data_IF_501228341140
#
_entry.id   IF_501228341140
#
_cell.length_a   1.000
_cell.length_b   1.000
_cell.length_c   1.000
_cell.angle_alpha   90.00
_cell.angle_beta   90.00
_cell.angle_gamma   90.00
#
_symmetry.space_group_name_H-M   'P 1'
#
loop_
_entity.id
_entity.type
_entity.pdbx_description
1 polymer ?
#
# COMPACT_ATOMS: atom_id res chain seq x y z
N UNK A 1 -4.60 19.35 -5.00
CA UNK A 1 -3.49 18.78 -4.34
C UNK A 1 -3.28 16.96 -3.89
N UNK A 2 -2.48 16.66 -4.51
CA UNK A 2 -2.83 15.23 -4.13
C UNK A 2 -2.98 14.59 -2.66
N UNK A 3 -3.64 13.53 -2.21
CA UNK A 3 -3.76 12.88 -0.92
C UNK A 3 -1.93 12.94 -0.33
N UNK A 4 -1.22 12.93 -0.89
CA UNK A 4 0.53 12.38 -1.01
C UNK A 4 1.01 14.00 -0.94
N UNK A 5 0.64 14.81 -0.94
CA UNK A 5 1.52 15.94 -0.85
C UNK A 5 0.82 16.49 0.77
N UNK A 6 -0.04 16.74 1.33
CA UNK A 6 -0.53 16.61 2.75
C UNK A 6 0.42 15.76 3.87
N UNK A 7 0.61 14.42 2.84
CA UNK A 7 1.64 13.68 3.69
C UNK A 7 2.69 14.70 4.41
N UNK A 8 3.36 13.83 5.86
CA UNK A 8 4.48 14.63 6.72
C UNK A 8 5.53 14.12 5.81
N UNK A 9 5.59 12.93 4.95
CA UNK A 9 7.16 12.57 4.83
C UNK A 9 7.37 14.04 3.13
N UNK A 10 6.07 13.92 2.57
CA UNK A 10 6.32 15.25 1.06
C UNK A 10 6.78 16.47 2.10
N UNK A 11 5.94 16.56 3.11
CA UNK A 11 5.92 18.69 3.90
C UNK A 11 7.36 18.41 4.56
N UNK A 12 7.91 17.11 4.58
CA UNK A 12 9.54 16.83 5.83
C UNK A 12 10.37 17.18 4.10
N UNK A 13 10.08 16.90 3.45
CA UNK A 13 11.58 17.10 2.01
C UNK A 13 11.18 18.18 1.39
N UNK A 14 10.02 18.87 1.60
CA UNK A 14 9.58 20.73 1.19
C UNK A 14 10.28 21.43 1.83
N UNK A 15 9.87 21.62 2.75
CA UNK A 15 11.15 22.40 3.98
C UNK A 15 12.36 22.12 3.68
N UNK A 16 12.84 20.33 3.78
CA UNK A 16 13.88 20.40 3.28
C UNK A 16 14.96 21.49 2.01
N UNK A 17 14.32 21.23 0.88
CA UNK A 17 13.92 21.89 -0.44
C UNK A 17 14.38 23.35 0.09
N UNK A 18 13.52 23.91 0.53
CA UNK A 18 13.22 25.39 0.75
C UNK A 18 14.28 25.91 1.58
N UNK A 19 14.77 24.93 2.73
CA UNK A 19 15.23 25.43 3.41
C UNK A 19 16.68 24.99 2.99
N UNK A 20 16.87 24.50 1.47
CA UNK A 20 18.22 24.24 1.25
C UNK A 20 19.22 23.33 1.80
N UNK A 21 18.57 22.56 3.17
CA UNK A 21 18.94 21.29 3.63
C UNK A 21 18.97 20.11 3.30
N UNK A 22 18.80 19.56 2.07
CA UNK A 22 17.98 18.67 1.34
C UNK A 22 19.35 16.99 2.27
N UNK A 23 18.46 16.17 2.28
CA UNK A 23 19.59 15.05 2.70
C UNK A 23 20.10 13.99 1.30
N UNK A 24 21.23 13.78 1.31
CA UNK A 24 21.84 13.05 0.59
C UNK A 24 20.81 11.74 -0.05
N UNK A 25 20.34 11.28 1.04
CA UNK A 25 19.26 9.92 0.78
C UNK A 25 18.16 9.92 1.78
N UNK A 26 17.32 9.72 0.79
CA UNK A 26 15.78 9.26 2.09
C UNK A 26 15.05 8.00 1.57
N UNK A 27 14.85 7.35 2.52
CA UNK A 27 14.03 6.56 3.08
C UNK A 27 12.61 6.31 3.39
N UNK A 28 12.08 6.18 2.21
CA UNK A 28 10.26 6.61 2.01
C UNK A 28 9.93 4.56 2.34
N UNK A 29 9.50 4.46 3.90
CA UNK A 29 8.99 3.90 4.31
C UNK A 29 6.94 4.11 4.11
N UNK A 30 6.98 2.52 2.84
CA UNK A 30 5.32 3.11 2.18
C UNK A 30 4.81 1.75 2.59
N UNK A 31 3.26 1.62 2.91
CA UNK A 31 2.75 0.28 3.28
C UNK A 31 2.07 0.19 1.89
N UNK A 32 2.11 1.72 0.60
CA UNK A 32 1.04 1.29 -0.71
C UNK A 32 2.49 0.84 -1.84
N UNK A 33 2.21 -0.56 -1.95
CA UNK A 33 3.30 -1.17 -2.99
C UNK A 33 2.97 -0.22 -4.29
N UNK A 34 1.95 0.04 -4.84
CA UNK A 34 1.29 0.38 -6.14
C UNK A 34 1.55 2.04 -6.45
N UNK A 35 1.15 2.32 -5.46
CA UNK A 35 1.97 3.89 -5.54
C UNK A 35 3.24 4.51 -5.07
N UNK A 36 4.13 3.46 -4.17
CA UNK A 36 5.34 3.80 -3.80
C UNK A 36 5.85 4.32 -4.95
N UNK A 37 6.63 3.84 -6.28
CA UNK A 37 7.12 4.38 -6.94
C UNK A 37 6.30 6.02 -7.88
N UNK A 38 5.40 6.07 -7.70
CA UNK A 38 4.40 7.40 -7.56
C UNK A 38 5.26 8.33 -6.65
N UNK A 39 5.27 8.01 -5.88
CA UNK A 39 5.46 9.32 -4.74
C UNK A 39 7.00 9.24 -4.35
N UNK A 40 7.86 8.80 -5.17
CA UNK A 40 9.41 8.73 -5.05
C UNK A 40 9.62 9.86 -6.29
N UNK A 41 8.31 9.41 -7.50
CA UNK A 41 8.41 10.56 -8.22
C UNK A 41 8.37 11.90 -7.87
N UNK A 42 6.86 11.92 -7.23
CA UNK A 42 6.77 12.84 -6.31
C UNK A 42 7.64 14.23 -4.93
N UNK A 43 8.28 13.09 -5.10
CA UNK A 43 9.61 13.69 -4.23
C UNK A 43 10.34 14.11 -5.01
N UNK A 44 10.88 12.93 -5.80
CA UNK A 44 11.99 13.84 -6.87
C UNK A 44 11.70 15.17 -7.37
N UNK A 45 10.37 15.42 -7.78
CA UNK A 45 10.40 16.60 -8.32
C UNK A 45 10.68 18.15 -7.19
N UNK A 46 10.17 17.17 -5.76
CA UNK A 46 10.52 18.46 -4.95
C UNK A 46 12.17 18.92 -4.93
N UNK A 47 12.77 17.73 -4.85
CA UNK A 47 14.50 17.30 -5.06
C UNK A 47 15.31 18.27 -6.01
N UNK A 48 14.70 18.18 -6.87
CA UNK A 48 15.38 18.69 -8.37
C UNK A 48 14.67 20.24 -8.34
N UNK A 49 13.56 20.81 -7.80
CA UNK A 49 13.42 21.50 -7.58
C UNK A 49 12.40 21.84 -9.27
N UNK A 50 11.71 21.08 -9.63
CA UNK A 50 11.41 21.07 -11.02
C UNK A 50 9.86 21.92 -11.73
N UNK A 51 10.04 22.31 -12.74
CA UNK A 51 9.29 23.28 -13.24
C UNK A 51 8.21 21.99 -13.98
N UNK A 52 7.28 22.94 -14.95
CA UNK A 52 5.86 21.96 -15.03
C UNK A 52 7.01 21.01 -16.59
N UNK A 53 7.91 21.20 -17.05
CA UNK A 53 8.31 20.45 -18.38
C UNK A 53 8.74 19.09 -17.75
N UNK A 54 9.60 19.92 -16.44
CA UNK A 54 10.26 18.34 -15.90
C UNK A 54 9.55 17.68 -15.13
N UNK A 55 8.88 18.33 -14.63
CA UNK A 55 7.29 17.49 -13.83
C UNK A 55 6.97 16.35 -14.43
N UNK A 56 6.52 16.95 -15.64
CA UNK A 56 5.98 15.54 -16.69
C UNK A 56 7.09 14.45 -17.01
N UNK A 57 8.01 14.77 -17.25
CA UNK A 57 9.22 14.19 -17.62
C UNK A 57 10.02 13.33 -16.67
N UNK A 58 9.95 13.99 -15.66
CA UNK A 58 9.85 12.83 -14.48
C UNK A 58 9.11 11.91 -13.96
N UNK A 59 7.87 12.29 -14.14
CA UNK A 59 5.97 11.71 -13.69
C UNK A 59 6.10 10.27 -15.29
N UNK A 60 6.87 10.31 -15.97
CA UNK A 60 6.92 9.68 -17.32
C UNK A 60 8.36 8.58 -17.60
N UNK A 61 9.37 8.83 -16.67
CA UNK A 61 10.66 8.49 -16.33
C UNK A 61 11.74 8.94 -17.55
N UNK A 62 11.61 10.38 -17.93
CA UNK A 62 12.21 10.35 -19.72
C UNK A 62 13.24 11.48 -19.18
N UNK A 63 13.14 11.94 -17.70
CA UNK A 63 14.11 13.41 -17.34
C UNK A 63 15.47 13.14 -16.94
N UNK A 64 16.55 13.49 -17.99
CA UNK A 64 18.03 12.90 -17.95
C UNK A 64 18.63 13.16 -16.58
N UNK A 65 18.15 14.12 -15.55
CA UNK A 65 18.66 14.17 -14.66
C UNK A 65 17.75 13.63 -13.14
N UNK A 66 16.99 12.39 -13.14
CA UNK A 66 15.95 12.00 -13.11
C UNK A 66 15.78 10.20 -13.39
N UNK A 67 17.17 9.14 -12.52
CA UNK A 67 16.93 7.85 -12.73
C UNK A 67 16.34 7.30 -11.73
N UNK A 68 15.39 6.20 -12.92
CA UNK A 68 14.35 5.47 -11.37
C UNK A 68 14.57 4.19 -12.01
N UNK A 69 15.07 2.93 -11.03
CA UNK A 69 15.30 2.20 -10.66
C UNK A 69 14.61 0.57 -10.11
N UNK A 70 14.35 0.12 -10.01
CA UNK A 70 14.27 -0.77 -11.30
C UNK A 70 13.70 -0.65 -12.73
N UNK A 71 13.74 -1.05 -13.43
CA UNK A 71 12.61 -1.32 -15.05
C UNK A 71 11.29 -1.56 -14.22
N UNK A 72 9.89 -0.46 -14.78
CA UNK A 72 8.80 -1.01 -14.07
C UNK A 72 8.72 -2.44 -14.37
N UNK A 73 8.06 -3.88 -13.40
CA UNK A 73 7.51 -4.71 -12.79
C UNK A 73 9.28 -5.82 -12.98
N UNK A 74 10.23 -5.43 -12.58
CA UNK A 74 11.65 -5.64 -12.75
C UNK A 74 11.68 -5.77 -11.48
N UNK A 75 12.85 -6.10 -10.55
CA UNK A 75 13.61 -6.43 -9.03
C UNK A 75 14.72 -5.87 -9.80
N UNK A 76 14.84 -4.74 -8.80
CA UNK A 76 16.54 -4.20 -8.78
C UNK A 76 17.76 -5.47 -8.88
N UNK A 77 18.82 -5.17 -9.26
CA UNK A 77 19.88 -6.40 -9.70
C UNK A 77 21.40 -5.49 -9.66
N UNK A 78 22.09 -6.25 -8.97
CA UNK A 78 23.39 -5.47 -9.26
C UNK A 78 23.86 -5.02 -10.14
N UNK A 79 23.06 -5.25 -11.70
CA UNK A 79 23.51 -4.56 -12.77
C UNK A 79 23.15 -3.36 -12.76
N UNK A 80 21.87 -3.35 -12.20
CA UNK A 80 20.87 -1.95 -12.01
C UNK A 80 21.92 -0.48 -11.03
N UNK A 81 22.03 -1.44 -10.17
CA UNK A 81 23.27 -0.62 -8.95
C UNK A 81 24.46 0.12 -9.40
N UNK A 82 24.72 -0.67 -10.75
CA UNK A 82 26.14 -0.89 -11.16
C UNK A 82 25.98 0.40 -12.55
N UNK A 83 25.20 0.12 -12.62
CA UNK A 83 24.22 1.50 -13.92
C UNK A 83 24.13 3.12 -13.28
N UNK A 84 23.63 3.13 -12.24
CA UNK A 84 23.83 3.75 -11.21
C UNK A 84 24.74 4.40 -10.50
N UNK A 85 25.60 3.69 -10.14
CA UNK A 85 26.66 4.36 -9.86
C UNK A 85 27.69 4.37 -10.88
N UNK A 86 27.77 4.29 -12.20
CA UNK A 86 28.63 4.47 -13.07
C UNK A 86 27.66 5.94 -13.35
N UNK A 87 26.85 6.34 -13.34
CA UNK A 87 25.96 7.48 -13.83
C UNK A 87 25.77 8.81 -12.85
N UNK A 88 26.15 8.02 -11.37
CA UNK A 88 26.00 8.98 -10.54
C UNK A 88 27.33 10.44 -10.22
N UNK A 89 28.41 10.24 -11.27
CA UNK A 89 29.46 10.82 -11.12
C UNK A 89 29.75 12.09 -12.36
N UNK A 90 28.69 11.13 -13.07
CA UNK A 90 28.01 12.46 -14.41
C UNK A 90 27.48 13.28 -13.66
N UNK A 91 27.96 15.05 -14.33
CA UNK A 91 26.93 15.85 -14.04
C UNK A 91 26.00 16.28 -14.14
N UNK A 92 24.77 17.00 -13.71
CA UNK A 92 23.60 17.12 -14.24
C UNK A 92 23.43 17.95 -15.51
N UNK A 93 22.57 17.31 -16.34
CA UNK A 93 22.39 18.14 -18.19
C UNK A 93 21.66 19.23 -17.71
N UNK A 94 20.77 18.95 -17.15
CA UNK A 94 19.09 19.83 -17.37
C UNK A 94 19.46 20.93 -16.33
N UNK A 95 20.01 20.30 -14.69
CA UNK A 95 18.98 20.82 -13.78
C UNK A 95 20.40 21.13 -13.18
N UNK A 96 20.58 21.81 -11.37
CA UNK A 96 21.64 21.82 -10.39
C UNK A 96 21.93 21.06 -9.32
N UNK A 97 20.82 19.57 -9.70
CA UNK A 97 20.75 18.53 -9.27
C UNK A 97 20.40 16.87 -10.30
N UNK A 98 20.73 16.00 -9.25
CA UNK A 98 20.46 14.79 -9.79
C UNK A 98 19.89 13.62 -9.40
N UNK A 99 19.26 13.12 -9.22
CA UNK A 99 18.12 12.35 -8.54
C UNK A 99 17.93 10.80 -8.56
N UNK A 100 18.41 9.82 -8.00
CA UNK A 100 18.25 8.25 -8.20
C UNK A 100 17.33 7.81 -7.23
N UNK A 101 16.50 7.22 -7.92
CA UNK A 101 15.11 6.47 -7.07
C UNK A 101 15.28 4.85 -7.75
N UNK A 102 15.51 4.49 -6.13
CA UNK A 102 15.18 2.87 -6.26
C UNK A 102 14.03 2.60 -5.44
N UNK A 103 13.21 1.94 -6.29
CA UNK A 103 11.86 1.63 -5.64
C UNK A 103 11.73 -0.02 -5.62
N UNK A 104 11.20 -0.26 -4.46
CA UNK A 104 11.01 -1.62 -3.62
C UNK A 104 12.57 -2.37 -3.17
N UNK A 105 13.11 -1.15 -2.18
CA UNK A 105 14.36 -1.72 -1.56
C UNK A 105 14.54 -3.47 -0.97
N UNK A 106 12.95 -3.46 -0.62
CA UNK A 106 12.97 -5.23 0.44
C UNK A 106 13.24 -6.23 -0.90
N UNK A 107 12.95 -5.89 -2.11
CA UNK A 107 13.25 -7.19 -3.37
C UNK A 107 14.55 -7.22 -3.74
N UNK A 108 15.15 -5.80 -3.19
CA UNK A 108 16.96 -5.92 -3.68
C UNK A 108 17.83 -6.71 -2.67
N UNK A 109 18.22 -7.68 -3.50
CA UNK A 109 19.77 -8.53 -2.66
C UNK A 109 20.28 -8.09 -1.75
N UNK A 110 21.01 -8.86 -0.68
CA UNK A 110 22.11 -8.03 0.09
C UNK A 110 23.35 -7.33 -0.65
N UNK A 111 23.69 -8.22 -1.82
CA UNK A 111 24.74 -7.92 -2.59
C UNK A 111 25.00 -6.65 -3.46
N UNK A 112 23.70 -6.55 -4.14
CA UNK A 112 22.92 -5.36 -4.28
C UNK A 112 23.25 -4.05 -3.43
N UNK A 113 22.82 -3.96 -2.46
CA UNK A 113 22.31 -3.40 -1.35
C UNK A 113 23.49 -2.84 -0.73
N UNK A 114 24.68 -3.72 -0.57
CA UNK A 114 25.99 -3.24 -0.32
C UNK A 114 27.04 -2.70 -1.19
N UNK A 115 26.56 -2.75 -2.47
CA UNK A 115 27.48 -1.86 -3.77
C UNK A 115 27.00 -0.33 -3.47
N UNK A 116 25.68 -0.08 -2.97
CA UNK A 116 25.44 1.22 -3.07
C UNK A 116 26.08 2.29 -0.95
N UNK A 117 26.20 1.13 -0.90
CA UNK A 117 27.04 1.96 0.87
C UNK A 117 27.92 3.20 0.72
N UNK A 118 29.27 2.73 -0.54
CA UNK A 118 30.05 3.86 -0.88
C UNK A 118 29.48 5.56 -1.09
N UNK A 119 28.37 4.98 -1.99
CA UNK A 119 27.83 6.19 -2.55
C UNK A 119 27.42 6.88 -1.60
N UNK A 120 26.59 6.29 -0.49
CA UNK A 120 25.28 6.74 0.46
C UNK A 120 26.79 7.45 1.74
N UNK A 121 27.61 6.80 2.15
CA UNK A 121 28.59 7.35 2.95
C UNK A 121 29.69 8.61 1.91
N UNK A 122 29.95 8.24 1.01
CA UNK A 122 30.42 9.51 0.34
C UNK A 122 29.71 10.19 -0.92
N UNK A 123 28.78 10.70 -0.93
CA UNK A 123 27.89 10.73 -2.44
C UNK A 123 28.22 11.96 -2.54
N UNK A 124 28.42 12.03 -4.52
CA UNK A 124 28.75 13.12 -5.32
C UNK A 124 27.71 14.41 -4.95
N UNK A 125 29.04 15.41 -5.17
CA UNK A 125 28.17 16.64 -4.68
C UNK A 125 26.59 16.90 -5.69
N UNK A 126 25.60 17.48 -5.61
CA UNK A 126 24.35 17.50 -6.10
C UNK A 126 23.82 16.40 -6.15
N UNK A 127 24.16 14.95 -5.83
CA UNK A 127 23.43 14.05 -6.16
C UNK A 127 22.46 13.64 -5.07
N UNK A 128 21.35 12.87 -5.27
CA UNK A 128 20.33 12.82 -4.08
C UNK A 128 19.37 10.94 -4.55
N UNK A 129 19.76 10.55 -3.66
CA UNK A 129 18.90 8.72 -3.62
C UNK A 129 17.49 9.10 -3.12
N UNK A 130 16.58 8.46 -3.60
CA UNK A 130 15.31 8.52 -3.33
C UNK A 130 15.22 6.88 -3.14
N UNK A 131 15.31 6.10 -2.21
CA UNK A 131 14.89 4.64 -1.41
C UNK A 131 13.41 4.25 -1.17
N UNK A 132 12.81 3.44 -1.77
CA UNK A 132 11.63 3.10 -1.30
C UNK A 132 11.44 1.77 -1.01
N UNK A 133 10.89 1.43 -0.20
CA UNK A 133 10.47 0.33 0.38
C UNK A 133 8.87 0.15 1.20
N UNK A 134 8.30 -1.15 1.20
CA UNK A 134 6.95 -1.27 1.50
C UNK A 134 7.74 -1.96 3.03
N UNK A 135 8.28 -2.49 3.13
CA UNK A 135 9.07 -3.45 4.34
C UNK A 135 10.46 -3.02 4.88
N UNK A 136 10.56 -2.28 6.10
CA UNK A 136 12.12 -1.84 6.14
C UNK A 136 12.85 -3.23 6.65
N UNK A 137 12.40 -4.00 7.04
CA UNK A 137 13.07 -5.44 7.57
C UNK A 137 14.45 -5.76 6.62
N UNK A 138 13.97 -5.69 5.33
CA UNK A 138 15.22 -6.38 4.28
C UNK A 138 15.61 -5.66 3.97
N UNK A 139 15.65 -4.25 4.19
CA UNK A 139 16.52 -3.31 3.72
C UNK A 139 17.85 -3.23 4.68
N UNK A 140 18.95 -3.03 4.53
CA UNK A 140 20.52 -3.17 5.60
C UNK A 140 20.26 -2.46 6.51
N UNK A 141 20.23 -2.78 7.62
CA UNK A 141 20.89 -1.78 8.31
C UNK A 141 21.87 -0.63 8.29
N UNK A 142 23.30 -0.85 7.87
CA UNK A 142 23.80 -0.40 6.68
C UNK A 142 23.82 0.41 5.83
N UNK A 143 22.38 0.74 5.06
CA UNK A 143 21.77 1.44 4.04
C UNK A 143 20.77 2.55 5.28
N UNK A 144 20.11 1.73 5.73
CA UNK A 144 18.87 2.37 6.74
C UNK A 144 19.56 3.69 7.70
N UNK A 145 21.02 3.62 8.08
CA UNK A 145 21.36 4.30 8.68
C UNK A 145 22.27 5.54 7.97
N UNK A 146 22.07 5.12 6.72
CA UNK A 146 22.87 6.70 6.13
C UNK A 146 21.67 6.86 5.15
N UNK A 147 20.41 6.35 5.38
CA UNK A 147 19.22 7.49 4.99
C UNK A 147 18.56 8.16 5.96
N UNK A 148 17.61 9.21 5.16
CA UNK A 148 17.02 10.22 6.55
C UNK A 148 15.32 9.15 6.16
N UNK A 149 15.05 8.49 7.83
CA UNK A 149 13.95 7.96 7.14
C UNK A 149 12.83 8.62 6.85
N UNK A 150 12.31 8.16 5.94
CA UNK A 150 10.73 9.05 6.09
C UNK A 150 9.21 8.10 6.07
N UNK A 151 8.08 8.16 6.65
CA UNK A 151 7.49 7.15 7.24
C UNK A 151 6.06 7.62 6.50
N UNK A 152 5.38 7.22 5.64
CA UNK A 152 4.06 7.48 5.29
C UNK A 152 3.48 6.52 5.96
N UNK A 153 2.47 7.16 6.64
CA UNK A 153 1.22 6.71 7.41
C UNK A 153 0.15 6.69 6.49
N UNK A 154 -0.97 5.54 6.88
CA UNK A 154 -2.11 5.91 5.99
C UNK A 154 -2.93 7.12 5.96
N UNK A 155 -3.78 7.39 5.20
CA UNK A 155 -4.22 8.77 4.75
C UNK A 155 -5.49 8.63 5.81
N UNK A 156 -6.11 9.51 6.08
CA UNK A 156 -7.80 9.71 6.92
C UNK A 156 -8.28 9.22 5.87
N UNK A 157 -9.57 8.70 5.68
CA UNK A 157 -10.57 8.11 4.89
C UNK A 157 -11.21 9.21 4.25
N UNK A 158 -11.41 10.75 4.70
CA UNK A 158 -11.78 11.53 3.46
C UNK A 158 -10.50 12.01 2.77
N UNK A 159 -9.39 11.59 2.70
CA UNK A 159 -8.40 12.24 1.21
C UNK A 159 -8.67 10.88 0.86
N UNK A 160 -9.05 9.83 1.24
CA UNK A 160 -8.63 8.63 0.37
C UNK A 160 -10.40 8.99 -0.67
N UNK A 161 -11.41 8.68 0.09
CA UNK A 161 -13.00 9.39 -0.52
C UNK A 161 -12.25 10.62 -1.65
N UNK A 162 -11.89 11.28 -1.46
CA UNK A 162 -11.64 12.34 -2.34
C UNK A 162 -10.86 12.12 -3.54
N UNK A 163 -9.43 11.27 -3.22
CA UNK A 163 -8.50 10.25 -4.63
C UNK A 163 -9.30 9.38 -5.03
N UNK A 164 -10.16 8.47 -4.59
CA UNK A 164 -10.78 7.85 -5.68
C UNK A 164 -12.25 8.78 -6.34
N UNK A 165 -12.83 9.34 -5.76
CA UNK A 165 -13.78 10.32 -5.97
C UNK A 165 -13.68 10.78 -8.02
N UNK A 166 -11.99 11.66 -7.53
CA UNK A 166 -11.48 12.05 -8.75
C UNK A 166 -11.10 11.19 -9.70
N UNK A 167 -10.74 10.33 -9.24
CA UNK A 167 -9.89 9.06 -10.29
C UNK A 167 -11.56 8.12 -10.59
N UNK A 168 -12.47 7.91 -10.04
CA UNK A 168 -13.51 7.07 -10.54
C UNK A 168 -14.53 7.90 -10.30
N UNK A 169 -14.83 9.05 -11.13
CA UNK A 169 -15.88 9.85 -10.71
C UNK A 169 -17.37 8.74 -10.82
N UNK A 170 -17.62 8.04 -11.26
CA UNK A 170 -18.61 7.09 -11.38
C UNK A 170 -18.70 6.61 -10.61
N UNK A 171 -17.88 5.85 -9.55
CA UNK A 171 -18.24 5.16 -8.25
C UNK A 171 -19.12 6.10 -7.63
N UNK A 172 -20.02 5.45 -6.69
CA UNK A 172 -21.12 5.56 -5.65
C UNK A 172 -20.25 5.74 -4.33
N UNK A 173 -19.53 4.65 -4.80
CA UNK A 173 -19.36 3.65 -3.31
C UNK A 173 -18.01 4.20 -2.45
N UNK A 174 -18.01 5.87 -2.84
CA UNK A 174 -16.23 6.13 -2.68
C UNK A 174 -16.25 6.25 -1.36
N UNK A 175 -17.04 5.98 -0.36
CA UNK A 175 -16.98 6.49 1.14
C UNK A 175 -16.62 4.85 1.57
N UNK A 176 -17.51 3.81 1.03
CA UNK A 176 -17.33 2.12 1.56
C UNK A 176 -15.53 2.05 1.12
N UNK A 177 -15.27 2.26 0.43
CA UNK A 177 -13.83 2.09 -0.67
C UNK A 177 -12.89 2.53 0.35
N UNK A 178 -13.19 3.99 0.64
CA UNK A 178 -12.42 4.73 1.86
C UNK A 178 -11.95 3.85 2.70
N UNK A 179 -13.09 3.39 3.77
CA UNK A 179 -13.65 2.52 5.17
C UNK A 179 -12.53 1.23 4.42
N UNK A 180 -12.48 0.47 3.46
CA UNK A 180 -12.03 -0.93 3.47
C UNK A 180 -10.91 -1.14 2.79
N UNK A 181 -10.07 0.45 2.51
CA UNK A 181 -8.70 0.85 2.19
C UNK A 181 -7.88 0.80 3.52
N UNK A 182 -8.15 0.83 4.82
CA UNK A 182 -7.22 1.43 6.04
C UNK A 182 -6.30 2.54 5.70
N UNK A 183 -6.98 3.54 4.73
CA UNK A 183 -5.81 4.68 4.07
C UNK A 183 -4.75 4.38 2.96
N UNK A 184 -4.83 3.39 2.67
CA UNK A 184 -3.57 3.06 1.85
C UNK A 184 -4.37 3.58 0.37
N UNK A 185 -4.06 4.19 -0.30
CA UNK A 185 -4.63 4.47 -1.41
C UNK A 185 -4.60 3.24 -2.51
N UNK A 186 -3.31 2.59 -2.89
CA UNK A 186 -2.93 2.00 -3.98
C UNK A 186 -4.68 0.81 -3.81
N UNK A 187 -4.81 0.29 -2.18
CA UNK A 187 -5.63 -0.77 -2.11
C UNK A 187 -7.18 -0.32 -2.41
N UNK A 188 -6.91 1.18 -2.02
CA UNK A 188 -8.65 2.27 -2.53
C UNK A 188 -8.90 1.70 -4.18
N UNK A 189 -7.75 1.85 -4.43
CA UNK A 189 -7.51 1.91 -5.87
C UNK A 189 -8.21 0.93 -6.60
N UNK A 190 -7.60 -0.46 -6.03
CA UNK A 190 -7.68 -2.08 -6.57
C UNK A 190 -9.16 -2.33 -5.99
N UNK A 191 -9.74 -1.86 -4.85
CA UNK A 191 -11.23 -1.76 -4.58
C UNK A 191 -12.24 -1.35 -6.06
N UNK A 192 -11.46 -0.02 -6.03
CA UNK A 192 -12.47 1.14 -7.62
C UNK A 192 -12.52 -0.33 -8.65
N UNK A 193 -11.21 -0.59 -9.03
CA UNK A 193 -11.21 -1.50 -10.10
C UNK A 193 -12.19 -2.64 -10.23
N UNK A 194 -12.00 -3.09 -9.24
CA UNK A 194 -13.07 -4.35 -8.90
C UNK A 194 -14.78 -4.22 -9.42
N UNK A 195 -15.38 -5.05 -8.97
CA UNK A 195 -17.14 -4.85 -8.83
C UNK A 195 -17.49 -3.81 -8.33
N UNK A 196 -19.34 -4.18 -8.06
CA UNK A 196 -19.72 -3.54 -7.37
C UNK A 196 -19.66 -3.61 -5.73
N UNK A 197 -19.00 -3.06 -4.97
CA UNK A 197 -18.77 -3.37 -3.32
C UNK A 197 -20.42 -3.36 -2.61
N UNK A 198 -21.09 -3.13 -2.97
CA UNK A 198 -22.69 -3.37 -2.67
C UNK A 198 -22.74 -4.92 -2.80
N UNK A 199 -22.78 -5.59 -4.24
CA UNK A 199 -22.86 -7.09 -4.77
C UNK A 199 -21.66 -7.70 -3.89
N UNK A 200 -20.36 -7.31 -3.79
CA UNK A 200 -19.78 -8.16 -2.92
C UNK A 200 -19.58 -8.24 -1.67
N UNK A 201 -20.05 -7.21 -0.92
CA UNK A 201 -20.60 -7.18 0.59
C UNK A 201 -21.36 -7.72 0.63
N UNK A 202 -23.02 -7.98 -0.04
CA UNK A 202 -23.67 -8.90 0.54
C UNK A 202 -23.50 -10.13 0.20
N UNK A 203 -22.68 -10.15 -0.45
CA UNK A 203 -22.58 -11.71 -1.13
C UNK A 203 -21.29 -12.04 0.58
N UNK A 204 -20.57 -11.47 1.04
CA UNK A 204 -19.66 -11.82 1.81
C UNK A 204 -21.00 -11.84 2.82
N UNK A 205 -21.37 -10.61 3.40
CA UNK A 205 -22.21 -11.27 4.44
C UNK A 205 -23.51 -11.95 4.51
N UNK A 206 -24.03 -12.17 3.03
CA UNK A 206 -24.92 -13.59 3.16
C UNK A 206 -24.08 -14.74 3.24
N UNK A 207 -22.62 -14.94 3.18
CA UNK A 207 -21.62 -16.26 3.03
C UNK A 207 -21.85 -16.39 4.68
N UNK A 208 -21.34 -15.08 5.47
CA UNK A 208 -21.01 -14.99 6.93
C UNK A 208 -22.62 -15.48 7.77
N UNK A 209 -23.93 -14.94 7.11
CA UNK A 209 -24.89 -15.36 7.57
C UNK A 209 -25.78 -16.87 7.11
N UNK A 210 -24.83 -17.94 6.47
CA UNK A 210 -25.52 -18.87 5.76
C UNK A 210 -24.17 -20.16 6.31
N UNK A 211 -23.04 -19.43 6.40
CA UNK A 211 -22.18 -20.49 6.08
C UNK A 211 -21.77 -21.60 7.14
N UNK A 212 -21.94 -23.37 6.83
CA UNK A 212 -21.84 -24.18 7.58
C UNK A 212 -20.55 -25.31 7.25
N UNK A 213 -20.82 -25.77 8.25
CA UNK A 213 -19.55 -27.01 8.01
C UNK A 213 -19.41 -28.04 6.17
N UNK A 214 -20.54 -27.86 6.07
CA UNK A 214 -20.68 -28.55 4.76
C UNK A 214 -20.90 -27.51 3.57
N UNK A 215 -20.85 -26.62 3.88
CA UNK A 215 -20.86 -25.47 2.80
C UNK A 215 -19.65 -25.02 2.56
N UNK A 216 -18.24 -25.14 3.67
CA UNK A 216 -16.73 -24.88 3.02
C UNK A 216 -16.13 -25.49 2.31
N UNK A 217 -16.19 -26.15 1.52
CA UNK A 217 -16.03 -26.70 0.63
C UNK A 217 -16.16 -25.52 -0.92
N UNK A 218 -17.46 -25.49 -0.89
CA UNK A 218 -18.18 -24.34 -1.64
C UNK A 218 -17.34 -23.24 -1.84
N UNK A 219 -17.70 -22.65 -0.33
CA UNK A 219 -17.46 -21.36 -0.48
C UNK A 219 -15.32 -21.37 -0.97
N UNK A 220 -14.70 -21.97 -0.18
CA UNK A 220 -13.49 -21.93 -0.84
C UNK A 220 -13.07 -22.27 -2.44
N UNK A 221 -14.11 -22.87 -3.01
CA UNK A 221 -13.89 -22.82 -4.19
C UNK A 221 -14.83 -21.66 -5.14
N UNK A 222 -15.33 -20.88 -4.08
CA UNK A 222 -15.86 -19.69 -5.38
C UNK A 222 -15.20 -18.51 -5.19
N UNK A 223 -13.60 -18.53 -4.60
CA UNK A 223 -12.84 -17.78 -4.56
C UNK A 223 -12.23 -18.17 -5.84
N UNK A 224 -11.90 -17.85 -6.99
CA UNK A 224 -11.40 -18.02 -7.89
C UNK A 224 -9.54 -17.54 -8.11
N UNK A 225 -9.20 -16.68 -7.66
CA UNK A 225 -7.97 -15.86 -7.32
C UNK A 225 -7.82 -15.29 -6.58
N UNK A 226 -6.36 -15.00 -5.83
CA UNK A 226 -5.81 -14.57 -4.44
C UNK A 226 -6.65 -12.66 -4.63
N UNK A 227 -6.61 -12.07 -5.47
CA UNK A 227 -7.31 -10.69 -5.84
C UNK A 227 -8.42 -10.94 -4.98
N UNK A 228 -9.58 -12.11 -5.27
CA UNK A 228 -10.86 -11.62 -5.59
C UNK A 228 -10.86 -12.12 -3.86
N UNK A 229 -10.23 -13.21 -3.51
CA UNK A 229 -9.68 -13.40 -2.10
C UNK A 229 -9.47 -12.18 -0.87
N UNK A 230 -8.63 -11.67 -1.76
CA UNK A 230 -8.11 -10.83 -0.32
C UNK A 230 -9.36 -9.71 0.00
N UNK A 231 -10.25 -8.84 -1.67
CA UNK A 231 -11.18 -8.41 -2.06
C UNK A 231 -12.36 -9.11 -0.62
N UNK A 232 -12.87 -10.21 -0.81
CA UNK A 232 -14.14 -10.85 -0.30
C UNK A 232 -13.14 -10.84 1.63
N UNK A 233 -12.23 -11.09 1.95
CA UNK A 233 -11.70 -11.30 3.19
C UNK A 233 -12.08 -9.53 3.92
N UNK A 234 -11.73 -8.36 2.98
CA UNK A 234 -11.84 -7.24 3.57
C UNK A 234 -12.87 -7.02 3.64
N UNK A 235 -14.12 -7.43 2.57
CA UNK A 235 -15.38 -7.45 2.94
C UNK A 235 -16.22 -8.03 4.15
N UNK A 236 -15.66 -9.26 4.24
CA UNK A 236 -16.18 -9.86 5.46
C UNK A 236 -15.46 -8.84 6.70
N UNK A 237 -14.20 -8.70 6.90
CA UNK A 237 -13.32 -8.02 8.09
C UNK A 237 -14.48 -7.12 8.59
N UNK A 238 -15.27 -6.42 6.99
CA UNK A 238 -15.98 -4.87 7.49
C UNK A 238 -17.05 -5.48 8.21
N UNK A 239 -17.94 -6.61 7.08
CA UNK A 239 -18.89 -6.93 7.72
C UNK A 239 -19.56 -7.71 9.41
N UNK A 240 -17.84 -8.26 9.50
CA UNK A 240 -17.72 -9.01 10.98
C UNK A 240 -17.56 -7.57 12.07
N UNK A 241 -16.96 -6.29 11.94
CA UNK A 241 -16.67 -5.18 12.85
C UNK A 241 -18.28 -4.91 12.17
N UNK A 242 -19.10 -4.16 12.04
CA UNK A 242 -20.65 -3.71 11.76
C UNK A 242 -21.26 -4.96 12.20
N UNK A 243 -21.23 -5.89 12.43
CA UNK A 243 -21.97 -7.14 13.30
C UNK A 243 -21.40 -6.89 14.75
N UNK A 244 -20.42 -6.75 14.89
CA UNK A 244 -19.95 -6.27 16.46
C UNK A 244 -19.99 -5.21 17.02
N UNK A 245 -20.35 -3.69 16.11
CA UNK A 245 -21.05 -2.57 16.43
C UNK A 245 -22.39 -2.76 16.86
N UNK A 246 -23.16 -3.19 16.05
CA UNK A 246 -24.93 -3.21 16.17
C UNK A 246 -24.98 -4.87 17.43
N UNK A 247 -24.28 -5.37 17.97
CA UNK A 247 -24.05 -5.81 19.05
C UNK A 247 -23.53 -5.41 20.28
N UNK A 248 -22.91 -4.12 20.12
CA UNK A 248 -22.88 -3.20 21.05
C UNK A 248 -23.04 -1.72 21.35
N UNK A 249 -24.63 -1.70 20.60
CA UNK A 249 -25.54 -0.88 20.34
C UNK A 249 -25.09 0.44 19.54
N UNK A 250 -24.00 0.41 18.42
CA UNK A 250 -23.59 1.38 18.55
C UNK A 250 -23.40 1.65 17.06
N UNK A 251 -24.87 1.26 16.64
CA UNK A 251 -25.88 1.25 15.10
C UNK A 251 -24.93 2.40 14.19
N UNK A 252 -24.38 3.72 14.66
CA UNK A 252 -24.20 4.98 14.49
C UNK A 252 -22.53 4.87 13.39
N UNK A 253 -21.90 3.21 13.74
CA UNK A 253 -20.97 3.08 13.37
C UNK A 253 -20.61 2.26 11.96
N UNK A 254 -21.97 2.01 12.02
CA UNK A 254 -22.12 0.70 10.53
C UNK A 254 -22.01 1.27 9.38
N UNK A 255 -21.16 0.60 8.18
CA UNK A 255 -20.57 1.18 6.95
C UNK A 255 -21.00 0.26 5.92
N UNK A 256 -21.71 -1.07 6.40
CA UNK A 256 -21.59 -2.31 5.45
C UNK A 256 -23.10 -2.60 5.32
N UNK A 257 -23.96 -1.58 5.36
CA UNK A 257 -25.40 -1.80 6.18
C UNK A 257 -26.03 -2.58 7.16
N UNK A 258 -26.96 -2.07 7.82
CA UNK A 258 -27.61 -1.99 9.05
C UNK A 258 -28.16 -3.67 8.96
N UNK A 259 -28.82 -3.97 7.93
CA UNK A 259 -29.68 -4.99 8.30
C UNK A 259 -28.59 -6.55 7.75
N UNK A 260 -27.71 -6.23 7.21
CA UNK A 260 -25.99 -7.17 7.25
C UNK A 260 -25.81 -7.47 8.54
N UNK A 261 -25.39 -6.83 9.40
CA UNK A 261 -24.49 -6.51 10.12
C UNK A 261 -26.08 -6.93 11.47
N UNK A 262 -27.09 -7.01 11.60
CA UNK A 262 -28.31 -7.59 12.58
C UNK A 262 -28.43 -8.65 12.01
N UNK A 263 -27.58 -9.53 10.82
CA UNK A 263 -28.16 -10.66 10.64
C UNK A 263 -26.86 -11.39 11.05
N UNK A 264 -26.19 -11.04 10.64
CA UNK A 264 -24.97 -11.90 11.52
C UNK A 264 -24.61 -11.73 12.93
N UNK A 265 -24.89 -10.23 13.77
CA UNK A 265 -24.91 -10.42 14.97
C UNK A 265 -25.91 -11.07 15.69
N UNK A 266 -26.82 -11.28 15.29
CA UNK A 266 -28.08 -12.34 15.47
C UNK A 266 -27.20 -13.94 15.70
N UNK A 267 -26.44 -14.47 15.02
CA UNK A 267 -26.00 -15.59 14.74
C UNK A 267 -24.52 -16.08 15.63
N UNK A 268 -24.23 -14.61 15.60
CA UNK A 268 -22.64 -14.54 16.41
C UNK A 268 -22.46 -13.92 17.91
N UNK A 269 -21.40 -14.53 18.63
CA UNK A 269 -21.97 -13.69 20.06
C UNK A 269 -20.61 -13.03 19.81
N UNK A 270 -20.57 -11.74 20.68
CA UNK A 270 -19.44 -10.76 20.63
C UNK A 270 -17.87 -11.45 21.00
N UNK A 271 -17.76 -12.48 21.39
CA UNK A 271 -16.92 -13.23 21.42
C UNK A 271 -16.31 -13.59 20.29
N UNK A 272 -17.28 -14.56 19.74
CA UNK A 272 -17.08 -15.19 18.34
C UNK A 272 -16.44 -14.03 16.82
N UNK A 273 -17.23 -12.74 16.84
CA UNK A 273 -16.89 -12.00 15.92
C UNK A 273 -15.40 -10.98 16.65
N UNK A 274 -14.85 -11.54 17.73
CA UNK A 274 -13.58 -10.93 17.89
C UNK A 274 -12.86 -11.66 17.39
N UNK A 275 -13.03 -13.43 17.43
CA UNK A 275 -12.01 -14.67 16.88
C UNK A 275 -11.90 -14.32 15.72
N UNK A 276 -13.33 -14.25 14.93
CA UNK A 276 -13.38 -14.23 13.52
C UNK A 276 -12.85 -13.12 12.70
N UNK A 277 -12.49 -11.96 13.61
CA UNK A 277 -12.19 -10.81 13.21
C UNK A 277 -10.59 -11.11 12.69
N UNK A 278 -9.79 -11.61 14.25
CA UNK A 278 -8.68 -11.93 14.53
C UNK A 278 -8.36 -13.48 13.13
N UNK A 279 -8.85 -14.07 13.20
CA UNK A 279 -8.44 -15.47 12.09
C UNK A 279 -9.10 -14.36 10.21
N UNK A 280 -9.65 -13.72 10.22
CA UNK A 280 -9.58 -13.26 8.85
C UNK A 280 -8.51 -11.95 8.66
N UNK A 281 -7.75 -11.16 9.62
CA UNK A 281 -6.94 -10.80 9.40
C UNK A 281 -5.53 -11.61 9.22
N UNK A 282 -5.38 -12.74 10.17
CA UNK A 282 -4.57 -13.65 9.64
C UNK A 282 -4.88 -14.19 8.37
N UNK A 283 -5.80 -14.68 8.01
CA UNK A 283 -5.51 -14.99 6.43
C UNK A 283 -5.04 -14.28 5.59
N UNK A 284 -5.81 -12.79 5.62
CA UNK A 284 -5.44 -11.47 5.03
C UNK A 284 -3.49 -11.66 4.89
N UNK A 285 -3.00 -11.86 5.77
CA UNK A 285 -1.45 -12.01 5.97
C UNK A 285 -0.89 -13.18 5.35
N UNK A 286 -1.33 -14.26 6.08
CA UNK A 286 -0.70 -15.91 5.33
C UNK A 286 -0.82 -15.26 3.70
N UNK A 287 -1.85 -14.81 2.94
CA UNK A 287 -2.02 -14.59 1.78
C UNK A 287 -0.99 -13.63 0.88
N UNK A 288 -0.52 -12.43 1.97
CA UNK A 288 0.29 -12.48 1.37
C UNK A 288 1.65 -12.74 1.39
N UNK A 289 1.89 -13.70 2.34
CA UNK A 289 3.29 -14.70 2.02
C UNK A 289 3.38 -15.55 1.05
N UNK A 290 2.08 -15.55 0.26
CA UNK A 290 2.03 -16.85 -0.56
C UNK A 290 1.65 -18.50 -0.11
N UNK A 291 0.88 -18.57 0.95
CA UNK A 291 0.29 -19.21 1.69
C UNK A 291 -0.43 -19.76 0.45
N UNK A 292 -0.59 -21.58 0.64
CA UNK A 292 -1.94 -21.82 -0.06
C UNK A 292 -3.30 -21.32 -0.10
N UNK A 293 -3.94 -21.14 -1.07
CA UNK A 293 -5.20 -20.53 -1.15
C UNK A 293 -6.42 -21.11 -0.46
N UNK A 294 -7.21 -21.72 -0.89
CA UNK A 294 -7.68 -22.98 -0.85
C UNK A 294 -7.33 -23.50 1.21
N UNK A 295 -6.05 -23.65 1.73
CA UNK A 295 -5.88 -24.59 2.76
C UNK A 295 -6.23 -22.97 3.52
N UNK A 296 -5.23 -21.76 3.58
CA UNK A 296 -5.94 -20.34 3.99
C UNK A 296 -7.40 -20.34 4.23
N UNK A 297 -7.98 -20.19 2.92
CA UNK A 297 -9.66 -19.88 3.17
C UNK A 297 -10.31 -21.16 3.91
N UNK A 298 -10.33 -22.52 3.99
CA UNK A 298 -10.40 -23.55 4.74
C UNK A 298 -10.43 -23.01 5.87
N UNK A 299 -9.55 -22.84 6.51
CA UNK A 299 -8.68 -22.74 7.83
C UNK A 299 -9.33 -21.73 8.39
N UNK A 300 -9.69 -20.77 7.69
CA UNK A 300 -10.68 -19.09 8.27
C UNK A 300 -11.97 -19.58 8.39
N UNK A 301 -12.33 -20.60 7.50
CA UNK A 301 -14.21 -20.83 7.62
C UNK A 301 -14.33 -21.13 8.59
N UNK A 302 -13.48 -22.83 8.91
CA UNK A 302 -13.41 -23.25 9.89
C UNK A 302 -13.43 -22.82 11.32
N UNK A 303 -12.36 -21.88 11.55
CA UNK A 303 -12.49 -20.69 12.55
C UNK A 303 -13.47 -19.83 13.34
N UNK A 304 -13.86 -19.87 12.27
CA UNK A 304 -15.54 -18.91 12.49
C UNK A 304 -16.62 -19.74 12.81
N UNK A 305 -16.66 -21.11 12.11
CA UNK A 305 -17.84 -21.78 12.24
C UNK A 305 -17.34 -22.30 14.33
N UNK A 306 -16.01 -22.28 14.37
CA UNK A 306 -15.87 -22.79 16.09
C UNK A 306 -15.42 -22.01 16.89
N UNK A 307 -16.15 -20.85 16.32
CA UNK A 307 -15.72 -19.36 17.11
C UNK A 307 -17.37 -19.29 17.25
N UNK A 308 -18.34 -19.99 17.05
CA UNK A 308 -20.56 -19.54 17.71
C UNK A 308 -20.40 -19.35 18.57
#
# INVERSE_FOLDING_TARGET
>A
MSAFEESRAYKIVAEDAAGGTLSHAYLLVCPDARNLRTFLKELAKLVIGADARAARLIGAEMYSDCRVFPAPEAKATVADVKELLDDCYIRPVEGGRKVFVLDNMQDMLAPAQNKLLKVLEEPPANVHFLLGTTNEFPVLPTVRSRAKKLELFSFPESAVEAHIRALYPARKDAREIAALSGGVLGRAEELAEGGSLAEEGEAAAQLLATLSPAGVPAAVRGCADRAQAGRMLALMRLCLRDALMCRLGKEELISCGAENARRIAARYSAAALVRAQDAAARAEKELKFNANLAMCLEALFIAILEGR
#
